data_IF_765682702231
#
_entry.id   IF_765682702231
#
_cell.length_a   1.000
_cell.length_b   1.000
_cell.length_c   1.000
_cell.angle_alpha   90.00
_cell.angle_beta   90.00
_cell.angle_gamma   90.00
#
_symmetry.space_group_name_H-M   'P 1'
#
loop_
_entity.id
_entity.type
_entity.pdbx_description
1 polymer ?
#
# COMPACT_ATOMS: atom_id res chain seq x y z
N UNK A 1 7.55 11.19 -10.70
CA UNK A 1 8.11 9.99 -10.03
C UNK A 1 8.37 10.97 -8.19
N UNK A 2 8.29 12.13 -8.09
CA UNK A 2 8.50 12.80 -6.88
C UNK A 2 7.64 12.55 -5.92
N UNK A 3 6.42 12.26 -6.59
CA UNK A 3 5.27 11.76 -5.62
C UNK A 3 5.65 10.12 -4.99
N UNK A 4 6.59 9.40 -5.23
CA UNK A 4 7.57 8.43 -4.91
C UNK A 4 8.21 8.36 -3.98
N UNK A 5 8.87 9.80 -4.65
CA UNK A 5 10.61 10.21 -3.99
C UNK A 5 9.53 10.97 -2.58
N UNK A 6 9.00 11.50 -2.51
CA UNK A 6 8.30 11.93 -0.70
C UNK A 6 7.75 11.02 -0.04
N UNK A 7 7.03 9.64 -0.67
CA UNK A 7 6.48 8.62 0.01
C UNK A 7 7.64 8.21 0.75
N UNK A 8 9.06 7.26 0.25
CA UNK A 8 9.93 6.70 0.14
C UNK A 8 11.02 7.83 1.38
N UNK A 9 11.31 8.90 0.75
CA UNK A 9 12.03 9.64 2.31
C UNK A 9 11.11 10.13 3.19
N UNK A 10 9.19 9.76 3.34
CA UNK A 10 8.60 9.80 4.61
C UNK A 10 8.32 8.36 5.41
N UNK A 11 8.51 7.28 4.41
CA UNK A 11 9.37 6.06 5.26
C UNK A 11 9.85 5.94 5.83
N UNK A 12 11.14 6.58 5.60
CA UNK A 12 12.61 6.21 5.84
C UNK A 12 12.39 7.37 7.35
N UNK A 13 12.00 8.35 7.28
CA UNK A 13 11.73 9.39 8.56
C UNK A 13 11.10 8.81 9.36
N UNK A 14 9.90 7.57 9.17
CA UNK A 14 9.37 7.38 10.37
C UNK A 14 9.93 6.58 11.39
N UNK A 15 9.16 7.00 12.62
CA UNK A 15 9.42 6.71 14.18
C UNK A 15 8.64 6.15 14.84
N UNK A 16 7.23 6.12 14.32
CA UNK A 16 6.11 5.46 15.15
C UNK A 16 5.14 4.64 14.69
N UNK A 17 4.66 5.20 13.19
CA UNK A 17 3.55 4.53 12.73
C UNK A 17 3.24 4.75 10.97
N UNK A 18 3.03 4.37 10.17
CA UNK A 18 2.63 4.53 8.86
C UNK A 18 1.02 3.81 8.74
N UNK A 19 0.19 4.66 7.68
CA UNK A 19 -0.78 4.09 7.99
C UNK A 19 -1.24 4.21 6.63
N UNK A 20 -1.67 3.10 5.49
CA UNK A 20 -1.87 3.51 4.15
C UNK A 20 -2.88 3.04 3.86
N UNK A 21 -4.69 3.81 3.15
CA UNK A 21 -5.32 3.40 2.27
C UNK A 21 -4.76 3.48 1.26
N UNK A 22 -4.92 2.31 0.06
CA UNK A 22 -5.44 2.52 -1.04
C UNK A 22 -6.38 1.29 -1.88
N UNK A 23 -6.64 2.16 -3.20
CA UNK A 23 -7.42 1.36 -3.95
C UNK A 23 -6.98 0.20 -4.90
N UNK A 24 -5.53 0.71 -5.65
CA UNK A 24 -5.06 -0.30 -6.17
C UNK A 24 -3.68 -0.90 -5.23
N UNK A 25 -3.13 -2.20 -5.59
CA UNK A 25 -1.85 -2.25 -5.15
C UNK A 25 -1.41 -3.31 -6.15
N UNK A 26 -0.05 -3.27 -7.43
CA UNK A 26 -0.09 -3.70 -8.08
C UNK A 26 1.57 -4.42 -7.40
N UNK A 27 2.13 -6.11 -8.26
CA UNK A 27 3.18 -6.67 -8.04
C UNK A 27 4.12 -6.29 -9.10
N UNK A 28 4.60 -4.91 -9.27
CA UNK A 28 5.31 -4.23 -9.82
C UNK A 28 6.65 -3.93 -9.61
N UNK A 29 7.41 -3.05 -9.84
CA UNK A 29 8.16 -2.46 -9.58
C UNK A 29 7.95 -1.35 -8.21
N UNK A 30 7.18 -0.48 -8.83
CA UNK A 30 6.85 0.67 -7.41
C UNK A 30 6.07 0.06 -6.69
N UNK A 31 5.35 -1.54 -6.75
CA UNK A 31 4.65 -1.79 -5.89
C UNK A 31 5.81 -2.67 -4.95
N UNK A 32 6.50 -3.21 -5.22
CA UNK A 32 7.64 -4.06 -4.73
C UNK A 32 8.64 -3.18 -3.84
N UNK A 33 8.92 -1.65 -4.46
CA UNK A 33 9.92 -1.12 -3.85
C UNK A 33 9.19 -0.01 -2.37
N UNK A 34 7.81 -0.35 -2.89
CA UNK A 34 7.00 0.21 -1.50
C UNK A 34 6.96 -0.79 -0.11
N UNK A 35 6.78 -2.01 -0.74
CA UNK A 35 6.54 -2.82 0.50
C UNK A 35 8.11 -2.91 0.99
N UNK A 36 9.50 -3.09 -0.04
CA UNK A 36 10.61 -2.94 0.88
C UNK A 36 10.97 -2.18 1.89
N UNK A 37 10.35 -0.71 1.57
CA UNK A 37 10.85 0.53 2.37
C UNK A 37 9.75 0.21 3.89
N UNK A 38 8.84 -0.45 3.25
CA UNK A 38 7.56 -0.42 4.70
C UNK A 38 8.55 -1.65 5.44
N UNK A 39 9.04 -2.40 5.03
CA UNK A 39 9.49 -3.92 5.92
C UNK A 39 10.81 -3.72 6.35
N UNK A 40 11.79 -2.50 5.55
CA UNK A 40 12.47 -1.87 6.45
C UNK A 40 12.40 -0.63 7.48
N UNK A 41 11.13 0.03 7.43
CA UNK A 41 10.53 0.55 8.68
C UNK A 41 10.04 -0.09 9.50
N UNK A 42 9.43 -1.24 9.25
CA UNK A 42 9.30 -2.11 10.43
C UNK A 42 9.95 -2.86 11.29
N UNK A 43 11.01 -2.94 10.85
CA UNK A 43 12.27 -3.81 11.14
C UNK A 43 13.00 -2.79 12.15
N UNK A 44 12.71 -1.72 12.17
CA UNK A 44 13.30 -0.30 12.93
C UNK A 44 12.43 -0.09 14.29
N UNK A 45 11.01 -1.25 13.78
CA UNK A 45 10.20 -0.61 15.05
C UNK A 45 8.75 -0.16 14.81
N UNK A 46 8.92 0.68 13.49
CA UNK A 46 7.58 1.48 13.36
C UNK A 46 6.21 0.48 12.81
N UNK A 47 5.61 0.65 13.54
CA UNK A 47 3.65 0.42 12.94
C UNK A 47 3.55 0.52 11.55
N UNK A 48 3.45 -0.39 10.59
CA UNK A 48 2.64 -0.41 9.61
C UNK A 48 1.14 -1.07 9.25
N UNK A 49 0.41 -0.27 8.75
CA UNK A 49 -0.97 -0.40 9.04
C UNK A 49 -1.42 0.09 7.57
N UNK A 50 -1.76 -1.03 6.55
CA UNK A 50 -2.06 -0.72 5.31
C UNK A 50 -3.58 -1.50 4.83
N UNK A 51 -4.60 -0.62 4.36
CA UNK A 51 -5.54 -0.84 4.10
C UNK A 51 -5.59 -1.17 2.35
N UNK A 52 -6.13 -2.50 1.61
CA UNK A 52 -6.00 -1.89 0.29
C UNK A 52 -7.93 -2.99 0.20
N UNK A 53 -8.32 -2.03 -1.11
CA UNK A 53 -9.11 -2.71 -1.78
C UNK A 53 -9.25 -3.97 -2.37
N UNK A 54 -9.73 -5.16 -2.21
CA UNK A 54 -9.76 -6.34 -2.60
C UNK A 54 -9.53 -6.28 -4.25
N UNK A 55 -10.86 -5.46 -5.49
CA UNK A 55 -11.16 -5.94 -6.67
C UNK A 55 -10.10 -5.80 -7.55
N UNK A 56 -9.13 -5.25 -7.08
CA UNK A 56 -8.08 -4.69 -8.12
C UNK A 56 -6.78 -4.54 -7.63
N UNK A 57 -6.65 -5.60 -6.85
CA UNK A 57 -5.32 -5.17 -5.89
C UNK A 57 -4.59 -6.95 -5.56
N UNK A 58 -3.41 -7.04 -5.58
CA UNK A 58 -2.51 -8.11 -5.45
C UNK A 58 -3.38 -9.92 -5.93
N UNK A 59 -3.88 -9.67 -6.65
CA UNK A 59 -4.45 -10.90 -7.52
C UNK A 59 -4.32 -12.19 -7.24
N UNK A 60 -3.35 -12.56 -6.30
CA UNK A 60 -2.40 -13.81 -6.22
C UNK A 60 -2.34 -13.89 -4.65
N UNK A 61 -3.34 -14.96 -4.06
CA UNK A 61 -2.90 -15.55 -2.86
C UNK A 61 -1.31 -15.62 -2.02
N UNK A 62 -0.38 -15.90 -3.09
CA UNK A 62 0.79 -16.30 -2.76
C UNK A 62 1.36 -14.85 -2.47
N UNK A 63 1.35 -14.02 -3.19
CA UNK A 63 2.10 -12.79 -2.69
C UNK A 63 1.18 -12.28 -1.84
N UNK A 64 -0.04 -12.19 -1.05
CA UNK A 64 -0.71 -12.09 0.18
C UNK A 64 -0.27 -12.69 1.23
N UNK A 65 0.25 -13.95 0.86
CA UNK A 65 0.34 -14.65 2.30
C UNK A 65 1.94 -14.34 2.31
N UNK A 66 2.59 -14.16 1.54
CA UNK A 66 4.32 -13.85 1.43
C UNK A 66 4.62 -11.98 2.54
N UNK A 67 3.53 -11.44 2.14
CA UNK A 67 3.31 -10.05 3.08
C UNK A 67 2.87 -10.19 4.09
N UNK A 68 1.64 -11.28 4.58
CA UNK A 68 1.61 -10.97 5.85
C UNK A 68 1.84 -11.57 6.75
N UNK A 69 3.39 -12.84 6.03
CA UNK A 69 4.20 -13.07 7.26
C UNK A 69 5.89 -12.29 7.62
N UNK A 70 5.72 -11.20 6.39
CA UNK A 70 7.16 -10.75 6.22
C UNK A 70 7.71 -10.41 7.59
N UNK A 71 6.33 -9.76 8.88
CA UNK A 71 7.24 -9.17 10.08
C UNK A 71 6.31 -8.66 10.81
N UNK A 72 5.94 -8.56 11.89
CA UNK A 72 4.96 -8.31 13.17
C UNK A 72 4.98 -7.26 12.91
N UNK A 73 5.51 -6.11 13.09
CA UNK A 73 5.22 -4.64 12.97
C UNK A 73 4.40 -4.52 11.22
N UNK A 74 4.01 -5.56 10.08
CA UNK A 74 3.42 -4.82 9.26
C UNK A 74 2.27 -5.72 9.09
N UNK A 75 0.84 -4.87 9.20
CA UNK A 75 -0.19 -5.26 9.35
C UNK A 75 -1.37 -5.27 7.92
N UNK A 76 -1.30 -6.18 7.56
CA UNK A 76 -2.20 -5.76 6.17
C UNK A 76 -3.59 -6.73 6.17
N UNK A 77 -4.70 -5.65 5.65
CA UNK A 77 -6.04 -5.92 5.18
C UNK A 77 -6.26 -5.37 4.43
N UNK A 78 -7.20 -6.01 4.22
CA UNK A 78 -8.17 -6.38 2.53
C UNK A 78 -9.53 -5.42 2.87
N UNK A 79 -10.44 -4.81 2.40
CA UNK A 79 -11.26 -3.90 2.53
C UNK A 79 -12.39 -4.52 1.69
N UNK A 80 -13.78 -5.33 2.36
CA UNK A 80 -14.70 -6.09 1.35
C UNK A 80 -14.35 -6.76 0.91
N UNK A 81 -13.23 -8.16 1.21
CA UNK A 81 -13.20 -9.28 0.33
C UNK A 81 -14.04 -10.09 0.34
N UNK A 82 -14.54 -10.47 -1.12
CA UNK A 82 -15.52 -11.51 -1.54
C UNK A 82 -15.45 -12.77 -1.53
N UNK A 83 -16.61 -13.59 -0.52
CA UNK A 83 -16.23 -15.07 -0.95
C UNK A 83 -14.83 -15.26 0.54
N UNK A 84 -14.24 -14.33 1.30
CA UNK A 84 -13.49 -14.30 2.42
C UNK A 84 -12.19 -14.78 1.81
N UNK A 85 -11.87 -14.59 0.40
CA UNK A 85 -10.64 -15.06 -0.61
C UNK A 85 -9.74 -13.95 -0.52
N UNK A 86 -8.58 -13.97 -0.76
CA UNK A 86 -7.94 -12.85 -1.50
C UNK A 86 -7.08 -12.79 -2.93
N UNK A 87 -7.82 -13.60 -3.40
CA UNK A 87 -8.06 -14.48 -4.88
C UNK A 87 -9.55 -13.98 -4.80
N UNK A 88 -10.13 -13.56 -6.27
CA UNK A 88 -11.69 -13.99 -7.12
C UNK A 88 -11.15 -14.17 -8.29
N UNK A 89 -11.83 -15.87 -7.91
CA UNK A 89 -11.44 -16.40 -9.16
C UNK A 89 -12.64 -15.60 -10.75
N UNK A 90 -12.93 -15.76 -11.62
CA UNK A 90 -13.47 -15.85 -13.16
C UNK A 90 -15.17 -15.98 -12.29
N UNK A 91 -15.36 -17.50 -12.02
CA UNK A 91 -16.52 -17.84 -11.31
C UNK A 91 -17.02 -17.32 -10.02
N UNK A 92 -16.78 -17.23 -9.15
CA UNK A 92 -17.03 -16.22 -8.26
C UNK A 92 -16.98 -15.12 -8.34
N UNK A 93 -16.24 -13.96 -9.50
CA UNK A 93 -16.94 -12.67 -9.68
C UNK A 93 -17.91 -12.76 -9.95
N UNK A 94 -18.65 -13.66 -11.05
CA UNK A 94 -19.43 -13.79 -11.87
C UNK A 94 -20.86 -14.63 -10.81
N UNK A 95 -20.68 -15.25 -10.14
CA UNK A 95 -21.81 -15.50 -9.02
C UNK A 95 -22.08 -14.33 -7.78
N UNK A 96 -20.60 -13.44 -7.66
CA UNK A 96 -21.19 -12.21 -6.67
C UNK A 96 -21.78 -11.50 -7.39
N UNK A 97 -21.46 -11.05 -8.92
CA UNK A 97 -22.12 -10.54 -9.87
C UNK A 97 -23.97 -10.72 -9.73
N UNK A 98 -24.38 -12.26 -9.72
CA UNK A 98 -25.78 -13.08 -9.57
C UNK A 98 -26.20 -12.53 -8.33
N UNK A 99 -25.28 -12.78 -7.37
CA UNK A 99 -26.33 -13.12 -5.62
C UNK A 99 -25.86 -11.60 -5.27
N UNK A 100 -24.59 -11.38 -5.10
CA UNK A 100 -24.43 -9.94 -3.90
C UNK A 100 -23.74 -8.67 -4.27
N UNK A 101 -24.59 -8.10 -5.77
CA UNK A 101 -24.16 -7.06 -6.60
C UNK A 101 -23.76 -5.99 -5.69
N UNK A 102 -24.65 -5.78 -4.85
CA UNK A 102 -24.83 -4.38 -3.91
C UNK A 102 -23.77 -4.42 -2.49
N UNK A 103 -23.24 -5.94 -2.29
CA UNK A 103 -21.78 -5.95 -1.88
C UNK A 103 -20.70 -5.90 -2.56
N UNK A 104 -20.17 -6.14 -3.69
CA UNK A 104 -19.55 -6.06 -4.86
C UNK A 104 -19.06 -4.67 -4.80
N UNK A 105 -20.57 -3.68 -5.08
CA UNK A 105 -20.00 -2.66 -5.43
C UNK A 105 -19.97 -1.68 -4.70
N UNK A 106 -19.55 -2.11 -2.97
CA UNK A 106 -19.38 -1.46 -1.82
C UNK A 106 -17.36 -1.29 -1.89
N UNK A 107 -17.12 -0.37 -3.15
CA UNK A 107 -15.30 -0.05 -2.92
C UNK A 107 -14.83 1.03 -2.36
N UNK A 108 -13.75 0.79 -1.25
CA UNK A 108 -12.57 1.77 -1.06
C UNK A 108 -11.80 1.97 -1.41
N UNK A 109 -11.62 3.73 -2.35
CA UNK A 109 -11.20 4.42 -3.61
C UNK A 109 -10.43 5.40 -3.02
N UNK A 110 -10.49 5.41 -1.51
CA UNK A 110 -9.50 6.35 -0.09
C UNK A 110 -7.99 5.85 -1.03
N UNK A 111 -7.19 6.91 -1.00
CA UNK A 111 -5.76 6.74 -1.39
C UNK A 111 -5.35 8.17 -0.13
N UNK A 112 -4.88 7.21 0.66
CA UNK A 112 -4.12 8.23 2.29
C UNK A 112 -2.95 7.58 2.03
N UNK A 113 -1.88 8.38 2.80
CA UNK A 113 -0.87 8.10 3.83
C UNK A 113 -0.62 9.03 5.02
N UNK A 114 -0.35 8.45 5.58
CA UNK A 114 0.01 9.07 7.02
C UNK A 114 1.24 8.53 7.53
N UNK A 115 2.23 9.40 8.28
CA UNK A 115 3.28 9.19 8.71
C UNK A 115 3.32 9.65 10.10
N UNK A 116 3.43 9.09 11.29
CA UNK A 116 4.00 9.50 12.69
C UNK A 116 2.15 10.47 13.03
N UNK A 117 1.20 10.15 12.85
CA UNK A 117 0.41 11.18 12.51
C UNK A 117 0.53 12.56 12.61
N UNK A 118 1.64 13.08 11.68
CA UNK A 118 2.43 14.34 11.40
C UNK A 118 2.20 14.93 10.07
N UNK A 119 2.64 14.05 9.22
CA UNK A 119 2.52 14.06 7.99
C UNK A 119 1.74 13.39 7.06
N UNK A 120 0.99 13.92 6.27
CA UNK A 120 -0.27 13.16 5.70
C UNK A 120 -0.15 13.38 3.63
N UNK A 121 -0.32 12.36 3.38
CA UNK A 121 -0.64 12.45 1.74
C UNK A 121 -2.03 12.03 1.19
N UNK A 122 -2.85 13.13 0.46
CA UNK A 122 -3.92 12.52 0.10
C UNK A 122 -3.79 13.00 -1.36
N UNK A 123 -4.81 11.87 -2.30
CA UNK A 123 -4.45 11.70 -3.94
C UNK A 123 -5.12 10.70 -4.46
N UNK A 124 -4.97 10.90 -6.12
CA UNK A 124 -5.48 9.76 -6.71
C UNK A 124 -4.13 8.14 -6.92
N UNK A 125 -3.45 8.62 -6.55
CA UNK A 125 -1.96 7.70 -7.06
C UNK A 125 -2.86 6.40 -5.87
N UNK A 126 -2.28 5.16 -6.92
CA UNK A 126 -2.47 4.11 -6.46
C UNK A 126 -1.23 3.48 -6.35
N UNK A 127 -0.39 2.49 -6.06
CA UNK A 127 0.84 1.96 -5.62
C UNK A 127 1.13 1.11 -7.07
N UNK A 128 1.70 1.48 -8.35
CA UNK A 128 1.30 0.76 -9.16
C UNK A 128 2.52 1.82 -10.12
N UNK A 129 3.36 1.27 -11.05
CA UNK A 129 4.68 2.19 -11.82
C UNK A 129 3.76 2.90 -12.70
N UNK A 130 2.67 2.43 -13.01
CA UNK A 130 1.81 3.59 -14.46
C UNK A 130 1.69 4.83 -13.25
N UNK A 131 1.52 4.99 -12.04
CA UNK A 131 1.35 6.51 -11.08
C UNK A 131 2.55 7.02 -11.14
N UNK A 132 3.75 6.89 -11.42
CA UNK A 132 5.01 6.96 -10.76
C UNK A 132 5.69 7.45 -12.38
N UNK A 133 5.30 7.46 -13.07
CA UNK A 133 6.17 7.91 -14.55
C UNK A 133 6.98 6.30 -14.68
N UNK A 134 6.76 4.91 -14.62
CA UNK A 134 7.91 4.11 -14.32
C UNK A 134 7.06 2.71 -15.31
N UNK A 135 5.75 3.08 -16.37
CA UNK A 135 5.45 2.65 -17.18
C UNK A 135 6.04 2.93 -18.55
N UNK A 136 6.78 2.18 -19.34
CA UNK A 136 7.08 2.52 -20.99
C UNK A 136 6.12 2.87 -21.91
N UNK A 137 5.01 2.30 -21.41
CA UNK A 137 3.93 2.75 -22.54
C UNK A 137 2.95 3.49 -22.36
N UNK A 138 2.73 3.52 -21.22
CA UNK A 138 1.38 4.54 -20.46
C UNK A 138 1.80 4.90 -19.32
N UNK A 139 1.07 6.28 -18.80
CA UNK A 139 1.80 6.94 -17.41
C UNK A 139 0.20 7.69 -17.21
N UNK A 140 -0.55 7.19 -16.25
CA UNK A 140 -1.57 8.62 -15.61
C UNK A 140 -0.72 9.58 -15.19
N UNK A 141 -1.79 10.82 -15.49
CA UNK A 141 -1.35 11.84 -14.84
C UNK A 141 -2.14 12.07 -13.46
N UNK A 142 -1.62 12.40 -12.12
CA UNK A 142 -2.40 12.29 -10.54
C UNK A 142 -1.36 13.20 -10.35
N UNK A 143 -2.18 14.20 -9.24
CA UNK A 143 -1.85 14.85 -8.55
C UNK A 143 -2.21 14.31 -7.05
N UNK A 144 -1.04 14.75 -5.99
CA UNK A 144 -1.25 14.49 -4.38
C UNK A 144 -1.17 15.72 -4.09
N UNK A 145 -1.35 15.63 -2.55
CA UNK A 145 -1.43 17.56 -1.93
C UNK A 145 -0.78 16.73 -0.22
N UNK A 146 0.14 17.42 -0.16
CA UNK A 146 0.64 16.88 0.89
C UNK A 146 0.30 17.25 2.34
N UNK A 147 0.09 17.18 3.44
CA UNK A 147 -0.77 17.64 4.60
C UNK A 147 0.18 17.51 5.92
N UNK A 148 0.05 18.74 6.65
CA UNK A 148 0.61 18.65 7.78
C UNK A 148 -0.08 19.56 8.74
N UNK A 149 -0.22 18.92 10.13
CA UNK A 149 -0.78 19.94 11.39
C UNK A 149 -2.27 19.12 11.36
N UNK A 150 -3.34 19.79 12.11
CA UNK A 150 -4.34 18.82 12.67
C UNK A 150 -5.05 18.33 11.23
N UNK A 151 -5.29 19.04 10.55
CA UNK A 151 -6.44 17.97 9.19
C UNK A 151 -5.52 16.39 9.52
N UNK A 152 -4.16 16.41 9.92
CA UNK A 152 -3.66 14.97 9.66
C UNK A 152 -3.93 13.88 10.74
N UNK A 153 -4.35 14.44 12.01
CA UNK A 153 -5.56 13.87 12.71
C UNK A 153 -6.83 13.34 12.31
N UNK A 154 -7.16 14.06 11.52
CA UNK A 154 -8.37 13.48 11.11
C UNK A 154 -8.38 12.93 9.83
N UNK A 155 -7.30 12.59 9.36
CA UNK A 155 -6.73 11.51 7.72
C UNK A 155 -6.44 10.40 8.53
N UNK A 156 -6.00 10.40 9.99
CA UNK A 156 -5.59 9.60 10.61
C UNK A 156 -6.87 8.82 11.75
N UNK A 157 -7.77 9.48 11.81
CA UNK A 157 -9.27 9.04 12.19
C UNK A 157 -9.99 8.72 11.22
N UNK A 158 -9.66 8.84 10.33
CA UNK A 158 -10.43 8.66 9.01
C UNK A 158 -10.03 7.31 8.66
N UNK A 159 -9.02 6.54 8.37
CA UNK A 159 -8.02 5.52 8.66
C UNK A 159 -8.72 4.70 9.82
N UNK A 160 -8.62 5.17 10.67
CA UNK A 160 -8.68 4.20 12.18
C UNK A 160 -10.39 3.66 11.88
N UNK A 161 -11.11 4.84 11.41
CA UNK A 161 -12.80 4.14 11.12
C UNK A 161 -12.76 3.11 9.97
N UNK A 162 -12.05 3.00 9.14
CA UNK A 162 -12.28 2.25 8.10
C UNK A 162 -11.02 0.89 8.93
N UNK A 163 -10.13 1.00 9.15
CA UNK A 163 -9.56 -0.28 9.93
C UNK A 163 -10.17 -0.93 10.90
N UNK A 164 -10.78 0.02 11.57
CA UNK A 164 -11.91 -1.24 12.89
C UNK A 164 -13.00 -1.49 11.75
N UNK A 165 -13.44 -1.37 10.79
CA UNK A 165 -15.10 -1.59 9.80
C UNK A 165 -15.14 -2.94 10.18
N UNK A 166 -16.29 -3.81 10.04
CA UNK A 166 -16.63 -4.79 10.09
C UNK A 166 -16.43 -5.05 8.58
N UNK A 167 -16.03 -4.33 7.44
CA UNK A 167 -16.10 -4.96 5.99
C UNK A 167 -13.94 -4.89 6.08
N UNK A 168 -13.35 -4.74 6.67
CA UNK A 168 -12.09 -4.93 6.90
C UNK A 168 -11.72 -6.13 7.36
N UNK A 169 -10.86 -7.13 6.26
CA UNK A 169 -10.10 -8.47 7.27
C UNK A 169 -8.59 -8.20 6.87
N UNK A 170 -7.97 -8.72 7.79
CA UNK A 170 -6.79 -9.04 8.12
C UNK A 170 -6.40 -10.43 7.49
N UNK A 171 -5.31 -10.14 6.41
CA UNK A 171 -4.72 -11.19 5.10
C UNK A 171 -4.38 -12.49 5.21
N UNK A 172 -4.25 -12.50 6.54
CA UNK A 172 -3.95 -13.82 7.04
C UNK A 172 -5.67 -14.79 7.52
N UNK A 173 -6.31 -13.94 7.71
CA UNK A 173 -7.72 -14.36 8.33
C UNK A 173 -8.39 -14.69 6.50
N UNK A 174 -8.22 -15.00 5.29
CA UNK A 174 -8.71 -14.92 4.34
C UNK A 174 -8.28 -16.70 3.87
N UNK A 175 -9.42 -17.08 3.68
CA UNK A 175 -9.34 -18.62 3.77
C UNK A 175 -8.42 -19.27 2.86
N UNK A 176 -7.53 -18.81 1.34
CA UNK A 176 -6.70 -18.78 0.86
C UNK A 176 -5.04 -18.48 1.31
N UNK A 177 -5.64 -17.50 1.69
CA UNK A 177 -4.20 -16.79 2.69
C UNK A 177 -3.73 -18.09 3.79
N UNK A 178 -4.84 -18.21 4.85
CA UNK A 178 -4.40 -19.01 5.99
C UNK A 178 -3.98 -20.14 5.49
N UNK A 179 -4.32 -21.27 4.56
CA UNK A 179 -4.67 -22.29 3.89
C UNK A 179 -2.67 -22.30 3.58
N UNK A 180 -2.58 -21.37 2.64
CA UNK A 180 -1.03 -21.41 2.29
C UNK A 180 -0.08 -21.17 3.49
N UNK A 181 -0.67 -20.32 4.28
CA UNK A 181 0.38 -19.93 5.52
C UNK A 181 0.73 -21.71 6.79
N UNK A 182 -0.32 -22.42 6.69
CA UNK A 182 -0.50 -23.70 7.77
C UNK A 182 0.13 -24.39 6.61
N UNK A 183 0.24 -24.79 5.17
CA UNK A 183 1.01 -25.49 4.40
C UNK A 183 2.46 -25.22 4.44
N UNK A 184 2.81 -24.16 4.87
CA UNK A 184 4.34 -23.38 4.79
C UNK A 184 4.67 -23.64 3.47
N UNK A 185 4.17 -22.68 2.36
CA UNK A 185 4.69 -23.24 1.13
C UNK A 185 5.75 -22.36 0.71
N UNK A 186 6.13 -21.36 1.95
CA UNK A 186 7.53 -20.79 1.20
C UNK A 186 7.21 -19.73 0.37
N UNK A 187 8.04 -18.70 1.61
CA UNK A 187 8.03 -17.11 0.19
C UNK A 187 8.30 -17.55 -1.43
N UNK A 188 7.50 -16.88 -1.90
CA UNK A 188 8.20 -17.12 -3.54
C UNK A 188 8.48 -15.93 -4.35
N UNK A 189 8.49 -14.78 -3.20
CA UNK A 189 9.55 -13.38 -3.68
C UNK A 189 10.70 -13.55 -2.99
N UNK A 190 11.94 -12.96 -3.78
CA UNK A 190 12.86 -12.80 -3.22
C UNK A 190 12.75 -11.59 -2.93
N UNK A 191 12.81 -10.91 -1.77
CA UNK A 191 12.26 -9.30 -1.20
C UNK A 191 13.81 -8.80 -1.10
N UNK A 192 14.90 -9.60 -1.20
CA UNK A 192 16.29 -9.52 -1.32
C UNK A 192 16.96 -9.00 -2.96
N UNK A 193 15.80 -9.37 -3.79
CA UNK A 193 16.59 -9.03 -5.27
C UNK A 193 17.10 -7.69 -5.65
N UNK A 194 17.68 -7.36 -6.42
CA UNK A 194 18.39 -6.18 -7.15
C UNK A 194 17.50 -5.64 -7.58
N UNK A 195 17.39 -4.13 -6.86
CA UNK A 195 16.49 -3.29 -7.28
C UNK A 195 17.17 -2.68 -8.92
N UNK A 196 15.97 -2.34 -10.08
CA UNK A 196 16.19 -1.69 -11.48
C UNK A 196 17.01 -0.19 -10.84
N UNK A 197 17.71 0.41 -11.75
CA UNK A 197 18.38 1.20 -11.45
C UNK A 197 17.86 2.64 -11.16
N UNK A 198 16.76 2.76 -11.69
CA UNK A 198 15.58 3.54 -11.44
C UNK A 198 15.15 4.16 -10.35
N UNK A 199 15.23 2.60 -8.90
CA UNK A 199 14.82 2.65 -8.18
C UNK A 199 16.00 2.90 -7.36
N UNK A 200 17.33 2.56 -7.72
CA UNK A 200 18.24 2.89 -6.76
C UNK A 200 18.32 4.59 -6.66
N UNK A 201 18.31 4.93 -8.43
CA UNK A 201 18.37 6.03 -8.27
C UNK A 201 17.12 7.12 -7.27
N UNK A 202 16.00 6.85 -7.26
CA UNK A 202 15.36 7.18 -6.23
C UNK A 202 15.70 7.20 -5.05
N UNK A 203 16.19 5.76 -4.55
CA UNK A 203 16.30 6.09 -3.11
C UNK A 203 17.45 6.73 -2.84
N UNK A 204 18.30 6.98 -3.82
CA UNK A 204 19.63 7.81 -3.60
C UNK A 204 19.24 9.08 -3.33
N UNK A 205 18.22 9.70 -4.25
CA UNK A 205 17.69 11.47 -4.04
C UNK A 205 16.86 11.06 -2.82
N UNK A 206 16.23 9.90 -2.08
CA UNK A 206 15.20 10.23 -1.02
C UNK A 206 16.00 10.08 0.34
N UNK A 207 17.49 10.08 0.07
CA UNK A 207 18.34 9.86 1.50
C UNK A 207 19.03 11.76 1.18
N UNK A 208 18.88 12.28 -0.15
CA UNK A 208 19.94 13.63 0.07
C UNK A 208 18.59 14.63 0.78
N UNK A 209 19.36 15.42 2.10
CA UNK A 209 18.24 16.11 2.23
C UNK A 209 17.97 17.57 1.55
N UNK A 210 19.12 18.00 0.75
CA UNK A 210 19.16 19.06 -0.21
C UNK A 210 18.31 18.77 -0.99
N UNK A 211 18.80 17.77 -1.87
CA UNK A 211 17.04 17.24 -2.99
C UNK A 211 16.35 17.55 -2.43
N UNK A 212 15.78 16.91 -1.59
CA UNK A 212 14.27 17.24 -0.52
C UNK A 212 14.02 18.34 -0.47
N UNK A 213 14.73 19.09 0.19
CA UNK A 213 14.43 20.71 0.36
C UNK A 213 14.30 20.89 -0.74
N UNK A 214 14.65 21.55 -2.13
CA UNK A 214 15.23 21.40 -3.29
C UNK A 214 13.71 21.20 -4.01
N UNK A 215 13.29 19.79 -3.52
CA UNK A 215 12.30 19.35 -4.38
C UNK A 215 10.78 19.73 -3.65
N UNK A 216 10.79 19.96 -2.59
CA UNK A 216 9.47 20.13 -1.93
C UNK A 216 9.20 21.34 -1.32
N UNK A 217 9.92 22.17 -1.05
CA UNK A 217 9.70 23.41 -0.15
C UNK A 217 9.79 24.58 -0.78
N UNK A 218 10.01 24.41 -1.77
CA UNK A 218 9.06 25.86 -2.63
C UNK A 218 8.00 25.74 -2.60
N UNK A 219 7.40 24.63 -2.64
CA UNK A 219 5.73 24.17 -2.89
C UNK A 219 4.89 24.07 -1.63
N UNK A 220 5.72 24.32 -0.20
CA UNK A 220 5.27 24.09 1.11
C UNK A 220 4.18 25.45 1.00
N UNK A 221 3.15 25.80 1.14
CA UNK A 221 2.38 27.29 1.05
C UNK A 221 2.05 27.44 2.99
#
# INVERSE_FOLDING_TARGET
>A
EESLLARIHLIRSATESIEIQTFIWVNDEAGHLMIRELLAAARRGVQVRVIIDQLFSMGNSWLVSDIATLHQNMNFKLYNPVFQDAHTSAFEFFSALACCMARLNKRMHNKTFVIDGKYGIVGGRNYQSRYYDWDPDFNYKDRDVMAIGEVVKDMSTSFASFWNSPHVVPVEHLRDVSQRILNDQGSKIDWQQTQPEKALNLLAQATDAQHITETFFPHII
#
